data_IF_945501095314
#
_entry.id   IF_945501095314
#
_cell.length_a   1.000
_cell.length_b   1.000
_cell.length_c   1.000
_cell.angle_alpha   90.00
_cell.angle_beta   90.00
_cell.angle_gamma   90.00
#
_symmetry.space_group_name_H-M   'P 1'
#
loop_
_entity.id
_entity.type
_entity.pdbx_description
1 polymer ?
#
# COMPACT_ATOMS: atom_id res chain seq x y z
N UNK A 1 -10.43 -25.37 -8.17
CA UNK A 1 -10.14 -24.82 -6.72
C UNK A 1 -9.96 -23.57 -7.41
N UNK A 2 -10.53 -22.04 -7.22
CA UNK A 2 -10.40 -20.81 -7.79
C UNK A 2 -9.59 -20.03 -6.47
N UNK A 3 -8.62 -19.49 -7.47
CA UNK A 3 -7.42 -18.78 -6.46
C UNK A 3 -8.08 -17.77 -6.14
N UNK A 4 -7.21 -18.03 -4.38
CA UNK A 4 -8.07 -16.77 -3.66
C UNK A 4 -6.61 -15.64 -3.94
N UNK A 5 -6.82 -14.78 -3.56
CA UNK A 5 -6.11 -13.40 -3.32
C UNK A 5 -6.10 -12.02 -1.91
N UNK A 6 -4.82 -12.15 -1.77
CA UNK A 6 -4.81 -10.96 -0.65
C UNK A 6 -4.34 -9.92 -0.59
N UNK A 7 -4.15 -8.82 -0.52
CA UNK A 7 -3.38 -7.82 -0.99
C UNK A 7 -2.84 -7.38 0.28
N UNK A 8 -3.42 -7.82 1.47
CA UNK A 8 -2.82 -6.80 2.72
C UNK A 8 -2.69 -8.14 3.99
N UNK A 9 -1.72 -8.12 4.77
CA UNK A 9 -1.62 -8.89 5.88
C UNK A 9 -1.46 -8.00 7.00
N UNK A 10 -2.33 -8.60 8.16
CA UNK A 10 -1.39 -7.98 9.51
C UNK A 10 -0.25 -7.82 10.00
N UNK A 11 0.50 -6.69 10.25
CA UNK A 11 1.88 -6.37 10.19
C UNK A 11 2.62 -5.99 9.21
N UNK A 12 2.14 -6.17 8.09
CA UNK A 12 2.42 -6.11 6.66
C UNK A 12 4.29 -4.89 6.79
N UNK A 13 3.89 -4.21 7.11
CA UNK A 13 4.95 -3.03 7.21
C UNK A 13 5.94 -3.50 7.26
N UNK A 14 6.52 -4.97 7.96
CA UNK A 14 7.82 -5.11 8.21
C UNK A 14 8.10 -6.06 7.00
N UNK A 15 7.41 -6.73 5.78
CA UNK A 15 7.85 -7.80 4.94
C UNK A 15 7.58 -6.78 3.62
N UNK A 16 6.40 -6.16 3.70
CA UNK A 16 5.86 -5.47 2.45
C UNK A 16 6.94 -4.38 2.02
N UNK A 17 7.09 -3.66 0.70
CA UNK A 17 8.19 -2.60 0.43
C UNK A 17 9.11 -3.01 0.85
N UNK A 18 9.98 -4.43 0.88
CA UNK A 18 11.09 -4.47 1.27
C UNK A 18 11.66 -5.61 1.08
N UNK A 19 12.90 -5.72 0.24
CA UNK A 19 13.89 -6.80 -0.24
C UNK A 19 14.21 -7.70 0.89
N UNK A 20 13.30 -9.03 0.93
CA UNK A 20 13.79 -9.84 1.54
C UNK A 20 14.19 -11.34 0.82
N UNK A 21 14.63 -11.11 -0.05
CA UNK A 21 15.42 -12.37 -1.17
C UNK A 21 16.22 -13.60 -0.24
N UNK A 22 17.00 -13.13 0.47
CA UNK A 22 17.99 -13.21 1.31
C UNK A 22 17.80 -13.62 3.19
N UNK A 23 16.67 -13.47 3.54
CA UNK A 23 16.21 -13.19 4.73
C UNK A 23 15.35 -14.34 5.21
N UNK A 24 15.23 -14.94 6.35
CA UNK A 24 14.31 -16.17 7.07
C UNK A 24 12.98 -15.27 7.15
N UNK A 25 11.91 -14.96 6.47
CA UNK A 25 10.75 -14.51 7.07
C UNK A 25 10.10 -15.46 8.49
N UNK A 26 10.06 -14.04 9.45
CA UNK A 26 9.73 -14.46 10.75
C UNK A 26 7.71 -14.17 10.70
N UNK A 27 7.24 -14.45 10.11
CA UNK A 27 5.93 -14.37 9.50
C UNK A 27 5.34 -15.72 9.42
N UNK A 28 4.82 -16.30 10.52
CA UNK A 28 4.02 -17.57 10.38
C UNK A 28 2.98 -17.71 9.48
N UNK A 29 2.28 -16.34 9.54
CA UNK A 29 0.88 -16.33 8.21
C UNK A 29 1.67 -16.43 7.05
N UNK A 30 2.41 -15.41 7.04
CA UNK A 30 2.52 -14.92 5.52
C UNK A 30 3.35 -16.36 4.85
N UNK A 31 4.20 -16.95 5.91
CA UNK A 31 4.70 -18.82 4.79
C UNK A 31 3.33 -19.31 4.95
N UNK A 32 2.71 -19.43 5.86
CA UNK A 32 1.64 -20.47 5.69
C UNK A 32 0.27 -20.51 4.69
N UNK A 33 0.29 -18.80 4.19
CA UNK A 33 -0.57 -18.46 2.75
C UNK A 33 0.39 -18.74 1.89
N UNK A 34 1.47 -18.83 1.57
CA UNK A 34 2.41 -18.51 1.01
C UNK A 34 2.78 -19.93 0.08
N UNK A 35 2.14 -21.35 1.64
CA UNK A 35 2.22 -22.33 1.19
C UNK A 35 1.29 -23.12 0.26
N UNK A 36 0.30 -22.40 -0.07
CA UNK A 36 -1.23 -22.62 -0.43
C UNK A 36 -0.61 -22.26 -2.14
N UNK A 37 -1.05 -23.92 -2.81
CA UNK A 37 -0.81 -23.16 -4.13
C UNK A 37 -1.95 -22.65 -4.87
N UNK A 38 -3.54 -22.21 -4.53
CA UNK A 38 -4.26 -21.41 -5.12
C UNK A 38 -4.50 -20.13 -3.96
N UNK A 39 -3.02 -19.83 -3.21
CA UNK A 39 -3.42 -18.42 -3.01
C UNK A 39 -2.24 -17.42 -3.43
N UNK A 40 -2.59 -16.06 -3.79
CA UNK A 40 -1.91 -15.10 -4.04
C UNK A 40 -1.64 -14.11 -3.37
N UNK A 41 -0.28 -13.95 -2.86
CA UNK A 41 -0.17 -12.74 -2.05
C UNK A 41 0.49 -11.78 -2.39
N UNK A 42 -0.03 -10.56 -2.95
CA UNK A 42 0.54 -9.09 -3.01
C UNK A 42 0.67 -8.43 -1.88
N UNK A 43 1.81 -7.51 -2.07
CA UNK A 43 2.32 -6.98 -0.96
C UNK A 43 2.05 -5.21 -0.96
N UNK A 44 0.22 -5.06 -0.41
CA UNK A 44 -0.45 -4.13 -0.23
C UNK A 44 -0.04 -3.19 -1.62
N UNK A 45 -0.53 -3.14 -2.61
CA UNK A 45 -0.25 -3.00 -4.04
C UNK A 45 -1.65 -2.64 -4.59
N UNK A 46 -2.57 -3.12 -4.48
CA UNK A 46 -4.00 -3.07 -4.88
C UNK A 46 -4.28 -1.35 -5.77
N UNK A 47 -3.54 -0.61 -4.66
CA UNK A 47 -3.67 0.68 -5.35
C UNK A 47 -2.64 0.92 -6.35
N UNK A 48 -1.41 0.30 -6.67
CA UNK A 48 -0.51 0.52 -7.69
C UNK A 48 -1.01 0.24 -8.85
N UNK A 49 -1.81 1.82 -9.53
CA UNK A 49 -2.30 1.58 -11.10
C UNK A 49 -1.76 2.86 -11.65
N UNK A 50 -1.47 3.01 -12.89
CA UNK A 50 -0.79 4.71 -13.71
C UNK A 50 -2.33 5.54 -13.17
N UNK A 51 -3.71 4.57 -13.65
CA UNK A 51 -5.00 6.00 -12.82
C UNK A 51 -4.92 6.19 -11.60
N UNK A 52 -4.71 5.31 -10.37
CA UNK A 52 -4.60 6.26 -9.00
C UNK A 52 -3.26 6.94 -8.64
N UNK A 53 -1.97 6.54 -9.22
CA UNK A 53 -0.75 7.09 -8.81
C UNK A 53 -0.88 8.62 -9.58
N UNK A 54 -1.40 8.61 -10.98
CA UNK A 54 -1.62 9.85 -11.46
C UNK A 54 -2.64 11.23 -10.73
N UNK A 55 -3.85 10.32 -10.11
CA UNK A 55 -4.43 11.31 -9.47
C UNK A 55 -4.04 11.69 -7.88
N UNK A 56 -3.04 10.44 -7.27
CA UNK A 56 -2.39 10.77 -5.83
C UNK A 56 -1.50 12.19 -6.11
N UNK A 57 -0.36 12.26 -7.65
CA UNK A 57 0.30 13.54 -7.73
C UNK A 57 -0.77 14.92 -7.87
N UNK A 58 -1.70 14.58 -8.66
CA UNK A 58 -2.82 15.56 -9.14
C UNK A 58 -3.00 16.43 -7.71
N UNK A 59 -3.88 15.36 -7.16
CA UNK A 59 -4.29 16.05 -5.76
C UNK A 59 -3.40 16.74 -4.76
N UNK A 60 -1.98 15.53 -4.84
CA UNK A 60 -1.02 16.58 -3.95
C UNK A 60 -0.62 17.97 -4.39
N UNK A 61 -0.48 18.43 -5.67
CA UNK A 61 0.07 19.26 -6.33
C UNK A 61 -0.89 20.57 -6.21
N UNK A 62 -2.81 19.77 -6.56
CA UNK A 62 -3.54 20.90 -6.12
C UNK A 62 -3.47 21.12 -4.47
N UNK A 63 -3.81 20.63 -3.84
CA UNK A 63 -4.04 21.09 -2.54
C UNK A 63 -2.53 21.70 -2.01
N UNK A 64 -1.45 21.55 -2.39
CA UNK A 64 -0.20 22.58 -2.06
C UNK A 64 -0.54 24.11 -3.01
N UNK A 65 -1.21 23.88 -3.75
CA UNK A 65 -1.55 24.73 -4.71
C UNK A 65 -2.52 25.63 -3.77
N UNK A 66 -3.52 25.16 -3.46
CA UNK A 66 -4.52 25.76 -2.92
C UNK A 66 -4.24 26.21 -1.56
N UNK A 67 -3.66 25.59 -0.65
CA UNK A 67 -2.98 26.40 0.25
C UNK A 67 -2.15 27.09 0.25
N UNK A 68 -1.27 27.35 -0.59
CA UNK A 68 -0.05 28.28 -1.19
C UNK A 68 -1.06 29.61 -1.45
N UNK A 69 -2.37 29.82 -2.08
CA UNK A 69 -3.13 30.64 -2.20
C UNK A 69 -4.20 31.29 -1.19
N UNK A 70 -4.74 30.29 -0.61
CA UNK A 70 -5.86 30.68 0.37
C UNK A 70 -5.60 30.81 1.97
N UNK A 71 -4.38 29.40 2.21
CA UNK A 71 -3.89 29.46 3.60
C UNK A 71 -4.34 28.25 3.66
N UNK A 72 -5.79 27.49 3.64
CA UNK A 72 -6.92 26.91 3.94
C UNK A 72 -7.44 25.87 2.75
N UNK A 73 -6.50 24.72 2.72
CA UNK A 73 -7.34 23.95 1.86
C UNK A 73 -8.04 22.60 2.66
N UNK A 74 -8.93 21.95 1.42
CA UNK A 74 -10.16 21.02 1.84
C UNK A 74 -9.21 20.36 2.76
N UNK A 75 -8.70 19.18 2.51
CA UNK A 75 -7.70 18.64 3.37
C UNK A 75 -6.52 18.65 3.65
N UNK A 76 -6.29 19.51 4.35
CA UNK A 76 -5.03 19.90 5.31
C UNK A 76 -5.37 19.14 6.74
N UNK A 77 -4.30 18.44 7.23
CA UNK A 77 -4.57 17.52 8.53
C UNK A 77 -4.10 18.07 9.05
N UNK A 78 -4.81 18.77 10.64
CA UNK A 78 -3.98 19.12 11.70
C UNK A 78 -3.70 18.18 12.60
N UNK A 79 -2.74 18.32 13.50
CA UNK A 79 -2.12 17.58 14.56
C UNK A 79 -3.37 17.62 15.60
N UNK A 80 -3.42 16.67 16.16
CA UNK A 80 -3.87 16.55 17.51
C UNK A 80 -3.76 16.78 18.41
#
# INVERSE_FOLDING_TARGET
>A
MNPETIDVIENDHRYFHQDHRLDVLNNHDLTLLRSFPNVVVTPHIAFYSDTVTAEMVHCAMEYLRDFSQTGEPLMEVHPD
#
